data_IF_580010295595
#
_entry.id   IF_580010295595
#
_cell.length_a   1.000
_cell.length_b   1.000
_cell.length_c   1.000
_cell.angle_alpha   90.00
_cell.angle_beta   90.00
_cell.angle_gamma   90.00
#
_symmetry.space_group_name_H-M   'P 1'
#
loop_
_entity.id
_entity.type
_entity.pdbx_description
1 polymer ?
#
# COMPACT_ATOMS: atom_id res chain seq x y z
N UNK A 1 -15.61 0.26 -0.60
CA UNK A 1 -14.76 -0.18 -1.15
C UNK A 1 -13.33 -0.35 -1.06
N UNK A 2 -12.53 -1.39 -1.47
CA UNK A 2 -11.22 -0.99 -0.97
C UNK A 2 -10.56 -0.91 -2.68
N UNK A 3 -9.40 0.12 -2.02
CA UNK A 3 -8.88 0.53 -3.14
C UNK A 3 -7.10 0.10 -3.22
N UNK A 4 -6.66 -0.47 -4.19
CA UNK A 4 -5.34 -0.64 -4.27
C UNK A 4 -4.34 0.50 -4.07
N UNK A 5 -3.34 0.96 -2.84
CA UNK A 5 -2.66 1.45 -2.96
C UNK A 5 -1.05 1.06 -3.26
N UNK A 6 -0.89 -0.52 -2.81
CA UNK A 6 0.20 -1.27 -3.78
C UNK A 6 -0.06 -2.47 -3.76
N UNK A 7 0.68 -3.21 -4.58
CA UNK A 7 0.61 -4.55 -5.15
C UNK A 7 0.40 -5.70 -3.52
N UNK A 8 0.82 -5.57 -2.56
CA UNK A 8 0.50 -6.00 -1.49
C UNK A 8 -0.52 -5.13 -0.05
N UNK A 9 -1.23 -4.21 -0.22
CA UNK A 9 -1.82 -3.09 0.27
C UNK A 9 -3.23 -2.41 -0.85
N UNK A 10 -4.06 -3.19 0.75
CA UNK A 10 -5.46 -2.85 -0.02
C UNK A 10 -6.32 -1.46 1.38
N UNK A 11 -6.97 -0.76 0.76
CA UNK A 11 -7.75 0.42 1.80
C UNK A 11 -8.54 0.98 1.69
N UNK A 12 -9.65 1.29 3.14
CA UNK A 12 -10.74 1.92 2.56
C UNK A 12 -10.37 3.14 2.39
N UNK A 13 -9.49 3.52 2.75
CA UNK A 13 -9.39 5.63 2.59
C UNK A 13 -10.79 5.93 3.90
N UNK A 14 -11.17 5.45 4.61
CA UNK A 14 -11.98 5.61 5.75
C UNK A 14 -11.46 6.33 6.80
N UNK A 15 -11.00 7.58 6.71
CA UNK A 15 -10.18 8.12 7.90
C UNK A 15 -10.79 7.99 9.35
N UNK A 16 -12.57 8.33 9.42
CA UNK A 16 -13.26 7.99 10.81
C UNK A 16 -13.50 6.68 10.72
N UNK A 17 -13.29 5.65 10.70
CA UNK A 17 -13.87 4.06 10.98
C UNK A 17 -13.34 3.96 12.14
N UNK A 18 -11.88 4.70 13.17
CA UNK A 18 -11.86 4.14 14.41
C UNK A 18 -12.82 5.00 15.23
N UNK A 19 -12.98 5.90 14.93
CA UNK A 19 -14.07 6.82 15.50
C UNK A 19 -15.31 6.40 15.55
N UNK A 20 -15.52 6.08 14.25
CA UNK A 20 -17.43 5.74 13.97
C UNK A 20 -17.51 4.56 14.82
N UNK A 21 -16.65 3.28 14.84
CA UNK A 21 -17.18 2.41 15.14
C UNK A 21 -16.55 2.92 16.99
N UNK A 22 -15.60 2.74 17.74
CA UNK A 22 -14.72 2.42 19.00
C UNK A 22 -15.68 4.15 19.81
N UNK A 23 -15.96 5.19 19.03
CA UNK A 23 -16.86 5.95 20.06
C UNK A 23 -18.13 6.32 20.30
N UNK A 24 -18.78 5.67 18.40
CA UNK A 24 -20.33 6.35 17.92
C UNK A 24 -21.09 5.09 17.51
N UNK A 25 -20.53 3.31 18.23
CA UNK A 25 -20.90 2.46 17.78
C UNK A 25 -21.96 2.41 16.58
N UNK A 26 -21.27 2.86 15.18
CA UNK A 26 -21.60 2.82 14.13
C UNK A 26 -20.87 1.61 13.74
N UNK A 27 -21.63 0.75 12.90
CA UNK A 27 -20.95 -0.26 11.99
C UNK A 27 -20.94 -0.39 10.60
N UNK A 28 -21.91 0.80 10.01
CA UNK A 28 -20.86 1.43 8.48
C UNK A 28 -20.14 0.98 7.73
N UNK A 29 -18.95 1.27 8.31
CA UNK A 29 -17.67 1.05 8.06
C UNK A 29 -17.44 -0.38 8.10
N UNK A 30 -17.68 -1.58 8.73
CA UNK A 30 -17.45 -2.93 9.16
C UNK A 30 -18.85 -3.41 7.81
N UNK A 31 -19.51 -2.84 7.33
CA UNK A 31 -20.73 -3.32 6.48
C UNK A 31 -19.71 -3.67 5.42
N UNK A 32 -19.39 -1.84 4.97
CA UNK A 32 -18.62 -1.29 3.61
C UNK A 32 -17.31 -2.42 3.59
N UNK A 33 -16.78 -2.67 4.42
CA UNK A 33 -16.04 -3.74 4.60
C UNK A 33 -15.80 -5.34 4.63
N UNK A 34 -16.81 -5.80 4.92
CA UNK A 34 -17.75 -7.15 4.45
C UNK A 34 -18.00 -7.27 3.23
N UNK A 35 -18.76 -6.33 2.55
CA UNK A 35 -18.37 -6.32 1.04
C UNK A 35 -17.55 -6.03 -0.16
N UNK A 36 -16.68 -5.47 0.97
CA UNK A 36 -15.34 -5.38 -0.17
C UNK A 36 -14.49 -6.49 -0.14
N UNK A 37 -14.53 -7.57 1.27
CA UNK A 37 -14.28 -9.03 1.25
C UNK A 37 -15.25 -9.88 0.59
N UNK A 38 -16.38 -9.44 0.50
CA UNK A 38 -17.20 -10.61 -0.64
C UNK A 38 -16.73 -9.81 -1.92
N UNK A 39 -16.79 -8.72 -2.56
CA UNK A 39 -16.12 -8.49 -4.05
C UNK A 39 -14.64 -8.85 -4.38
N UNK A 40 -13.73 -9.02 -3.01
CA UNK A 40 -12.71 -9.77 -3.20
C UNK A 40 -12.32 -11.24 -3.01
N UNK A 41 -13.50 -11.97 -2.75
CA UNK A 41 -13.76 -13.21 -3.03
C UNK A 41 -14.23 -13.85 -4.24
N UNK A 42 -15.46 -12.47 -4.90
CA UNK A 42 -15.93 -13.20 -6.33
C UNK A 42 -15.00 -12.88 -7.16
N UNK A 43 -13.60 -12.79 -6.82
CA UNK A 43 -12.06 -12.17 -8.06
C UNK A 43 -11.14 -13.35 -7.72
N UNK A 44 -11.14 -13.83 -6.51
CA UNK A 44 -9.91 -14.28 -6.00
C UNK A 44 -10.21 -16.03 -5.24
N UNK A 45 -11.33 -16.14 -5.10
CA UNK A 45 -11.85 -16.93 -4.49
C UNK A 45 -12.51 -16.82 -3.17
N UNK A 46 -13.17 -17.89 -2.39
CA UNK A 46 -13.42 -17.94 -1.36
C UNK A 46 -12.30 -17.88 -0.34
N UNK A 47 -12.26 -17.44 0.94
CA UNK A 47 -11.52 -17.61 2.03
C UNK A 47 -11.52 -19.25 2.55
N UNK A 48 -10.53 -20.21 2.77
CA UNK A 48 -10.93 -21.78 3.20
C UNK A 48 -11.06 -21.81 4.67
N UNK A 49 -10.04 -20.42 4.98
CA UNK A 49 -10.00 -20.43 7.05
C UNK A 49 -10.14 -18.85 7.14
N UNK A 50 -10.70 -18.42 8.19
CA UNK A 50 -11.36 -17.30 8.76
C UNK A 50 -10.42 -17.49 10.24
N UNK A 51 -10.10 -16.39 10.81
CA UNK A 51 -9.17 -15.92 11.98
C UNK A 51 -9.43 -14.74 12.25
N UNK A 52 -10.38 -14.61 13.28
CA UNK A 52 -10.20 -12.97 13.81
C UNK A 52 -9.94 -13.26 15.27
N UNK A 53 -9.10 -11.87 15.72
CA UNK A 53 -9.30 -11.47 17.24
C UNK A 53 -9.93 -10.10 17.55
N UNK A 54 -10.74 -9.68 18.43
CA UNK A 54 -11.05 -8.76 19.03
C UNK A 54 -12.88 -8.43 18.51
N UNK A 55 -13.55 -8.09 19.23
CA UNK A 55 -14.63 -7.27 18.74
C UNK A 55 -15.49 -7.18 17.19
N UNK A 56 -14.85 -6.69 17.00
CA UNK A 56 -14.91 -6.16 15.63
C UNK A 56 -14.58 -6.80 14.36
N UNK A 57 -13.32 -7.61 14.47
CA UNK A 57 -13.59 -8.91 13.59
C UNK A 57 -13.65 -9.66 13.80
N UNK A 58 -14.70 -10.27 14.97
CA UNK A 58 -15.44 -11.23 14.96
C UNK A 58 -16.88 -10.80 14.24
N UNK A 59 -17.21 -9.52 14.40
CA UNK A 59 -18.50 -9.09 13.99
C UNK A 59 -18.08 -9.09 12.48
N UNK A 60 -17.41 -8.72 11.04
CA UNK A 60 -16.85 -9.32 10.24
C UNK A 60 -16.92 -10.20 9.84
N UNK A 61 -16.45 -11.33 10.31
CA UNK A 61 -16.48 -12.54 9.95
C UNK A 61 -17.54 -13.26 9.74
N UNK A 62 -18.93 -12.97 10.90
CA UNK A 62 -20.22 -12.64 11.00
C UNK A 62 -20.77 -12.51 10.04
N UNK A 63 -20.88 -11.36 9.21
CA UNK A 63 -21.39 -10.40 8.50
C UNK A 63 -21.13 -11.57 7.31
N UNK A 64 -19.57 -11.62 7.09
CA UNK A 64 -19.07 -12.16 6.06
C UNK A 64 -19.56 -13.54 5.75
N UNK A 65 -20.35 -14.14 6.63
CA UNK A 65 -20.64 -15.88 6.64
C UNK A 65 -22.51 -15.57 6.27
N UNK A 66 -22.98 -14.50 6.92
CA UNK A 66 -23.78 -14.57 6.26
C UNK A 66 -24.37 -14.19 4.99
N UNK A 67 -23.75 -12.86 4.60
CA UNK A 67 -23.57 -12.47 3.19
C UNK A 67 -23.39 -13.61 2.21
N UNK A 68 -22.29 -14.21 2.26
CA UNK A 68 -22.40 -15.56 2.07
C UNK A 68 -23.65 -16.53 1.83
N UNK A 69 -24.21 -16.60 2.90
CA UNK A 69 -25.27 -17.87 3.02
C UNK A 69 -26.69 -16.96 1.93
N UNK A 70 -26.68 -15.50 1.90
CA UNK A 70 -27.53 -14.93 1.35
C UNK A 70 -27.01 -15.06 -0.26
N UNK A 71 -25.71 -14.64 -0.78
CA UNK A 71 -25.59 -15.08 -2.43
C UNK A 71 -26.03 -16.83 -2.42
N UNK A 72 -25.48 -17.25 -1.87
CA UNK A 72 -26.27 -18.88 -2.56
C UNK A 72 -27.47 -19.05 -2.26
N UNK A 73 -28.45 -18.96 -0.77
CA UNK A 73 -29.71 -18.50 -1.41
C UNK A 73 -30.35 -18.41 -2.36
N UNK A 74 -29.88 -16.84 -2.67
CA UNK A 74 -30.04 -15.94 -4.11
C UNK A 74 -30.04 -16.95 -5.39
N UNK A 75 -28.83 -17.65 -5.40
CA UNK A 75 -28.60 -18.24 -6.67
C UNK A 75 -28.82 -19.24 -6.69
N UNK A 76 -29.98 -19.70 -5.57
CA UNK A 76 -30.72 -21.39 -5.80
C UNK A 76 -31.91 -21.20 -6.27
N UNK A 77 -32.13 -19.49 -5.85
CA UNK A 77 -33.45 -19.11 -6.17
C UNK A 77 -33.85 -18.89 -7.84
N UNK A 78 -32.51 -18.37 -8.45
CA UNK A 78 -32.26 -18.09 -10.09
C UNK A 78 -32.07 -19.07 -10.67
N UNK A 79 -31.49 -20.16 -10.17
CA UNK A 79 -31.25 -21.52 -11.10
C UNK A 79 -32.64 -22.27 -11.22
N UNK A 80 -33.87 -22.30 -10.30
CA UNK A 80 -34.90 -22.97 -9.93
C UNK A 80 -35.74 -22.00 -11.33
N UNK A 81 -35.17 -20.64 -12.04
CA UNK A 81 -36.03 -20.15 -13.32
C UNK A 81 -35.25 -20.55 -14.78
N UNK A 82 -33.80 -20.80 -14.48
CA UNK A 82 -32.89 -20.87 -15.89
C UNK A 82 -32.26 -22.04 -15.81
N UNK A 83 -33.02 -22.92 -16.81
CA UNK A 83 -31.74 -24.27 -17.17
C UNK A 83 -30.78 -24.30 -18.14
N UNK A 84 -30.08 -23.42 -17.38
CA UNK A 84 -28.89 -22.87 -18.17
C UNK A 84 -27.49 -23.44 -17.83
N UNK A 85 -27.51 -24.94 -17.82
CA UNK A 85 -26.09 -25.56 -17.48
C UNK A 85 -24.29 -24.43 -17.60
N UNK A 86 -24.11 -23.63 -17.49
CA UNK A 86 -22.85 -22.71 -17.31
C UNK A 86 -22.52 -21.61 -16.63
N UNK A 87 -23.42 -21.32 -15.93
CA UNK A 87 -23.36 -20.47 -14.69
C UNK A 87 -21.99 -20.76 -13.86
N UNK A 88 -20.54 -20.90 -13.55
CA UNK A 88 -19.64 -20.71 -13.00
C UNK A 88 -19.95 -20.21 -12.17
N UNK A 89 -20.53 -20.56 -10.54
CA UNK A 89 -20.51 -19.96 -9.11
C UNK A 89 -19.94 -19.36 -9.08
N UNK A 90 -19.88 -18.40 -8.42
CA UNK A 90 -18.80 -16.85 -8.44
C UNK A 90 -17.80 -17.75 -6.94
N UNK A 91 -18.58 -19.00 -6.20
CA UNK A 91 -17.99 -19.53 -4.98
C UNK A 91 -17.22 -20.84 -5.52
N UNK A 92 -16.89 -21.04 -6.00
CA UNK A 92 -16.18 -22.38 -7.06
C UNK A 92 -15.11 -22.22 -7.04
N UNK A 93 -14.18 -21.23 -7.68
CA UNK A 93 -13.25 -21.11 -7.83
C UNK A 93 -11.92 -21.45 -6.86
N UNK A 94 -10.98 -22.46 -7.19
CA UNK A 94 -10.11 -22.99 -5.99
C UNK A 94 -9.37 -21.62 -5.67
N UNK A 95 -9.57 -21.07 -4.29
CA UNK A 95 -9.57 -19.73 -3.78
C UNK A 95 -7.85 -19.81 -3.64
N UNK A 96 -7.37 -18.45 -4.33
CA UNK A 96 -5.89 -18.47 -4.20
C UNK A 96 -5.32 -17.72 -2.80
N UNK A 97 -6.01 -17.77 -1.66
CA UNK A 97 -6.06 -17.55 -0.38
C UNK A 97 -6.30 -18.51 0.26
N UNK A 98 -5.11 -18.75 1.08
CA UNK A 98 -4.96 -19.83 2.05
C UNK A 98 -5.92 -19.58 3.82
N UNK A 99 -5.71 -18.53 3.95
CA UNK A 99 -6.30 -17.66 5.45
C UNK A 99 -6.94 -16.57 5.00
N UNK A 100 -7.49 -15.91 5.89
CA UNK A 100 -8.24 -14.51 6.43
C UNK A 100 -7.68 -14.81 7.84
N UNK A 101 -7.03 -13.59 8.18
CA UNK A 101 -6.31 -13.01 9.42
C UNK A 101 -7.36 -11.76 9.60
N UNK A 102 -8.29 -11.21 10.42
CA UNK A 102 -8.96 -10.08 10.94
C UNK A 102 -8.29 -9.67 12.02
N UNK A 103 -7.62 -8.51 12.18
CA UNK A 103 -7.31 -8.08 13.83
C UNK A 103 -8.01 -6.89 14.34
N UNK A 104 -9.02 -6.74 14.61
CA UNK A 104 -9.32 -5.64 15.30
C UNK A 104 -8.21 -4.95 16.33
N UNK A 105 -7.64 -3.41 16.08
CA UNK A 105 -6.91 -1.99 16.01
C UNK A 105 -7.31 -2.03 17.51
N UNK A 106 -8.54 -2.09 18.37
CA UNK A 106 -8.73 -2.10 19.81
C UNK A 106 -7.76 -3.07 20.49
N UNK A 107 -7.18 -4.11 19.98
CA UNK A 107 -6.82 -5.48 20.93
C UNK A 107 -5.29 -4.78 20.93
N UNK A 108 -5.01 -4.25 20.22
CA UNK A 108 -3.63 -3.14 20.59
C UNK A 108 -3.18 -1.55 20.06
N UNK A 109 -4.03 -0.73 20.99
CA UNK A 109 -3.83 0.73 20.86
C UNK A 109 -2.92 1.39 20.82
N UNK A 110 -1.65 0.77 21.68
CA UNK A 110 -0.24 1.44 21.85
C UNK A 110 0.48 1.27 20.64
N UNK A 111 0.25 0.58 19.61
CA UNK A 111 1.54 0.26 18.79
C UNK A 111 0.98 1.58 17.47
N UNK A 112 0.18 2.02 17.50
CA UNK A 112 -0.57 3.66 16.48
C UNK A 112 -0.26 4.68 17.10
N UNK A 113 0.05 4.78 19.22
CA UNK A 113 0.56 6.11 19.45
C UNK A 113 2.06 6.52 19.56
N UNK A 114 2.76 4.91 19.12
CA UNK A 114 4.84 5.25 19.56
C UNK A 114 5.03 6.35 17.80
N UNK A 115 5.83 6.89 18.24
CA UNK A 115 6.26 7.35 17.22
C UNK A 115 7.09 6.31 16.15
N UNK A 116 6.84 6.00 14.81
CA UNK A 116 7.39 5.49 14.31
C UNK A 116 8.70 5.78 13.94
N UNK A 117 9.39 4.92 13.66
CA UNK A 117 10.86 4.88 13.32
C UNK A 117 11.79 4.15 12.08
N UNK A 118 10.37 3.58 10.85
CA UNK A 118 10.42 3.57 9.87
C UNK A 118 10.78 4.42 8.64
N UNK A 119 11.10 4.39 7.45
CA UNK A 119 11.07 5.38 6.73
C UNK A 119 9.83 6.60 6.44
N UNK A 120 9.36 5.29 5.64
CA UNK A 120 8.04 5.24 5.47
C UNK A 120 6.90 6.03 6.94
N UNK A 121 7.31 5.34 8.12
CA UNK A 121 6.72 5.36 9.30
C UNK A 121 6.91 7.34 9.47
N UNK A 122 8.11 7.52 9.50
CA UNK A 122 8.31 8.76 9.73
C UNK A 122 7.74 9.98 8.89
N UNK A 123 8.00 9.40 7.69
CA UNK A 123 7.36 10.34 6.14
C UNK A 123 5.80 10.53 6.68
N UNK A 124 5.29 9.41 7.17
CA UNK A 124 3.45 9.83 7.27
C UNK A 124 3.29 10.60 8.59
N UNK A 125 4.61 10.60 9.87
CA UNK A 125 4.33 11.54 10.77
C UNK A 125 4.01 12.90 10.12
N UNK A 126 5.23 12.91 9.61
CA UNK A 126 5.95 14.77 9.47
C UNK A 126 4.48 14.97 8.17
N UNK A 127 4.80 14.57 6.92
CA UNK A 127 3.95 14.63 6.36
C UNK A 127 2.24 13.32 5.94
N UNK A 128 1.40 13.44 6.50
CA UNK A 128 0.40 12.63 6.02
C UNK A 128 0.18 12.14 5.23
N UNK A 129 0.53 10.64 4.70
CA UNK A 129 -0.08 9.80 3.73
C UNK A 129 -1.18 9.47 3.92
N UNK A 130 -1.77 10.08 2.17
CA UNK A 130 -3.02 9.91 1.84
C UNK A 130 -3.57 9.12 0.68
N UNK A 131 -3.77 8.54 0.27
CA UNK A 131 -4.08 7.32 -0.83
C UNK A 131 -2.73 7.59 -1.54
N UNK A 132 -2.07 6.70 -1.00
CA UNK A 132 -0.53 6.79 -1.46
C UNK A 132 0.32 7.95 -1.79
N UNK A 133 0.25 8.76 -1.25
CA UNK A 133 0.71 10.42 -1.40
C UNK A 133 0.69 11.12 -0.31
N UNK A 134 1.41 11.89 -0.45
CA UNK A 134 1.67 13.46 0.50
C UNK A 134 1.97 14.38 -0.36
N UNK A 135 1.84 15.58 0.59
CA UNK A 135 2.20 16.94 0.13
C UNK A 135 3.60 17.33 1.24
N UNK A 136 4.53 16.82 -0.14
CA UNK A 136 5.80 17.81 0.79
C UNK A 136 5.95 19.59 0.32
N UNK A 137 6.80 19.90 1.01
CA UNK A 137 7.49 21.17 0.82
C UNK A 137 8.28 21.19 -0.05
N UNK A 138 8.04 22.23 -1.06
CA UNK A 138 9.54 22.49 -2.19
C UNK A 138 10.09 24.05 -2.04
N UNK A 139 12.05 23.09 -1.59
CA UNK A 139 12.64 24.55 -1.60
C UNK A 139 12.77 25.32 -2.59
N UNK A 140 12.54 26.66 -2.46
CA UNK A 140 12.49 27.72 -3.34
C UNK A 140 11.07 27.74 -4.55
N UNK A 141 10.03 27.37 -4.40
CA UNK A 141 9.04 27.27 -5.25
C UNK A 141 7.71 28.31 -4.94
N UNK A 142 7.28 29.17 -5.55
CA UNK A 142 6.60 29.99 -5.32
C UNK A 142 4.94 29.48 -5.46
N UNK A 143 5.13 28.33 -5.62
CA UNK A 143 3.87 27.62 -6.67
C UNK A 143 2.95 26.51 -5.62
N UNK A 144 3.63 26.38 -4.32
CA UNK A 144 3.30 25.98 -2.96
C UNK A 144 3.67 24.30 -3.15
N UNK A 145 3.20 23.70 -2.10
CA UNK A 145 3.70 22.40 -1.93
C UNK A 145 3.36 21.08 -2.88
N UNK A 146 4.54 20.18 -3.11
CA UNK A 146 4.32 19.40 -4.21
C UNK A 146 3.79 17.78 -3.66
N UNK A 147 2.45 16.97 -4.58
CA UNK A 147 2.63 16.14 -4.04
C UNK A 147 3.50 14.93 -4.90
N UNK A 148 3.47 14.10 -3.97
CA UNK A 148 4.46 13.14 -4.16
C UNK A 148 3.93 12.01 -3.70
N UNK A 149 3.97 11.06 -5.00
CA UNK A 149 3.09 9.20 -4.77
C UNK A 149 4.46 8.23 -4.15
N UNK A 150 3.89 7.69 -3.29
CA UNK A 150 4.87 6.56 -2.43
C UNK A 150 4.20 5.84 -2.91
N UNK A 151 4.49 4.31 -3.66
CA UNK A 151 4.46 3.10 -3.65
C UNK A 151 5.91 2.11 -4.21
N UNK A 152 5.46 1.48 -4.21
CA UNK A 152 6.62 0.21 -4.70
C UNK A 152 6.81 0.69 -6.53
N UNK A 153 6.65 1.47 -7.08
CA UNK A 153 6.78 1.63 -8.67
C UNK A 153 8.19 2.43 -8.63
N UNK A 154 8.69 2.94 -7.54
CA UNK A 154 9.77 3.44 -7.47
C UNK A 154 10.72 2.45 -6.64
N UNK A 155 11.65 2.01 -7.32
CA UNK A 155 12.68 0.79 -6.78
C UNK A 155 13.64 0.88 -5.64
N UNK A 156 13.72 2.43 -5.53
CA UNK A 156 14.22 2.71 -4.23
C UNK A 156 13.86 3.29 -3.26
N UNK A 157 12.79 3.75 -3.44
CA UNK A 157 11.71 3.77 -2.41
C UNK A 157 11.20 2.72 -1.75
N UNK A 158 10.92 1.82 -2.38
CA UNK A 158 10.70 -0.06 -2.05
C UNK A 158 11.68 -0.27 -1.46
N UNK A 159 13.07 -0.23 -1.72
CA UNK A 159 13.85 -0.77 -1.06
C UNK A 159 14.34 0.00 0.57
N UNK A 160 14.09 1.23 0.51
CA UNK A 160 14.20 2.13 1.59
C UNK A 160 12.83 2.28 3.01
N UNK A 161 11.61 2.12 2.11
CA UNK A 161 10.22 2.64 3.20
C UNK A 161 10.05 1.63 4.03
N UNK A 162 10.83 0.23 4.40
CA UNK A 162 10.42 -0.51 5.73
C UNK A 162 11.54 -0.65 6.07
N UNK A 163 12.87 0.05 6.08
CA UNK A 163 14.22 0.12 6.96
C UNK A 163 14.11 1.10 7.73
N UNK A 164 14.69 1.17 8.95
CA UNK A 164 14.76 1.64 10.44
C UNK A 164 15.68 3.17 9.87
N UNK A 165 15.33 4.25 10.10
CA UNK A 165 15.49 5.61 9.63
C UNK A 165 16.73 5.95 9.72
N UNK A 166 17.24 5.36 10.88
CA UNK A 166 19.31 5.22 11.31
C UNK A 166 20.03 4.61 10.01
N UNK A 167 19.41 3.90 9.26
CA UNK A 167 19.91 3.08 8.37
C UNK A 167 20.46 4.12 6.88
N UNK A 168 18.95 5.07 6.75
CA UNK A 168 18.69 5.74 5.38
C UNK A 168 20.09 6.55 4.78
N UNK A 169 20.28 7.21 5.89
CA UNK A 169 21.53 7.78 5.14
C UNK A 169 22.75 7.47 4.83
N UNK A 170 23.29 6.59 5.31
CA UNK A 170 24.25 5.43 4.62
C UNK A 170 23.64 4.97 3.41
N UNK A 171 22.16 4.12 3.28
CA UNK A 171 21.95 3.57 1.87
C UNK A 171 21.94 4.69 0.46
N UNK A 172 21.25 5.97 1.20
CA UNK A 172 21.29 6.71 -0.09
C UNK A 172 22.48 7.31 0.08
N UNK A 173 23.19 7.88 0.68
CA UNK A 173 25.12 8.00 0.25
C UNK A 173 25.66 7.20 -0.84
N UNK A 174 25.28 5.95 -0.26
CA UNK A 174 26.16 4.29 -1.07
C UNK A 174 25.75 5.29 -2.66
N UNK A 175 23.77 5.04 -2.75
CA UNK A 175 22.98 4.88 -3.90
C UNK A 175 23.59 6.22 -4.72
N UNK A 176 23.47 7.32 -4.59
CA UNK A 176 23.99 8.32 -4.44
C UNK A 176 25.01 8.48 -5.42
N UNK A 177 26.56 7.79 -4.88
CA UNK A 177 27.96 7.14 -5.00
C UNK A 177 28.23 6.68 -6.26
N UNK A 178 27.30 5.31 -6.37
CA UNK A 178 27.38 4.73 -7.03
C UNK A 178 26.62 5.28 -8.40
N UNK A 179 25.39 6.19 -8.35
CA UNK A 179 24.93 6.93 -9.93
C UNK A 179 26.24 7.45 -10.00
N UNK A 180 26.36 8.37 -9.39
CA UNK A 180 27.63 9.77 -9.94
C UNK A 180 28.80 9.03 -10.62
N UNK A 181 29.34 7.69 -9.93
CA UNK A 181 30.26 7.31 -10.86
C UNK A 181 29.59 6.44 -12.49
N UNK A 182 29.12 6.26 -12.32
CA UNK A 182 28.28 5.59 -13.82
C UNK A 182 28.42 7.09 -14.95
N UNK A 183 27.91 8.23 -14.63
CA UNK A 183 27.83 9.43 -15.22
C UNK A 183 28.74 10.13 -15.01
N UNK A 184 30.20 9.64 -14.29
CA UNK A 184 31.48 10.57 -14.61
C UNK A 184 32.05 9.73 -15.05
N UNK A 185 32.03 8.01 -15.14
CA UNK A 185 32.98 6.96 -16.40
C UNK A 185 32.28 7.14 -17.87
N UNK A 186 30.87 7.43 -17.86
CA UNK A 186 29.93 8.00 -19.15
C UNK A 186 31.27 9.03 -19.52
N UNK A 187 31.58 10.27 -19.04
CA UNK A 187 31.87 11.50 -19.61
C UNK A 187 33.17 11.11 -19.82
N UNK A 188 33.92 10.36 -18.96
CA UNK A 188 35.29 10.17 -18.96
C UNK A 188 35.80 9.27 -20.59
N UNK A 189 35.11 8.15 -20.56
CA UNK A 189 35.21 7.25 -21.73
C UNK A 189 35.24 7.94 -23.40
N UNK A 190 36.18 7.25 -23.88
CA UNK A 190 36.39 7.45 -25.34
C UNK A 190 35.69 6.23 -26.29
N UNK A 191 35.75 5.46 -25.14
CA UNK A 191 34.60 3.70 -25.72
C UNK A 191 33.15 4.37 -26.57
N UNK A 192 32.99 3.92 -28.14
CA UNK A 192 31.59 4.20 -28.32
C UNK A 192 31.00 3.20 -27.76
N UNK A 193 30.82 2.13 -27.21
CA UNK A 193 30.29 1.13 -26.83
C UNK A 193 30.02 0.97 -25.45
N UNK A 194 30.72 1.51 -24.42
CA UNK A 194 30.25 2.02 -22.91
C UNK A 194 28.96 3.97 -23.11
N UNK A 195 29.56 4.63 -24.27
CA UNK A 195 28.74 5.75 -24.67
C UNK A 195 27.08 5.40 -24.68
N UNK A 196 27.33 4.65 -25.99
CA UNK A 196 25.99 3.97 -26.39
C UNK A 196 25.24 2.97 -24.98
N UNK A 197 25.52 2.44 -24.23
CA UNK A 197 25.32 1.65 -23.65
C UNK A 197 24.59 2.55 -22.19
N UNK A 198 25.30 3.72 -22.11
CA UNK A 198 24.58 4.94 -21.06
C UNK A 198 23.68 5.35 -21.76
N UNK A 199 23.57 5.96 -23.01
CA UNK A 199 22.65 5.81 -23.72
C UNK A 199 21.55 5.86 -23.77
N UNK A 200 21.33 4.35 -23.91
CA UNK A 200 20.46 3.49 -24.07
C UNK A 200 19.83 3.47 -22.16
N UNK A 201 20.71 3.51 -21.43
CA UNK A 201 19.78 3.35 -19.90
C UNK A 201 20.08 4.84 -19.58
N UNK A 202 19.97 6.17 -20.01
CA UNK A 202 19.67 7.34 -19.91
C UNK A 202 18.69 7.87 -19.28
N UNK A 203 17.56 7.31 -19.93
CA UNK A 203 15.41 7.64 -19.39
C UNK A 203 15.92 7.01 -17.66
N UNK A 204 16.48 5.70 -17.44
CA UNK A 204 16.41 4.77 -16.12
C UNK A 204 17.48 5.70 -14.89
N UNK A 205 18.50 5.98 -15.54
CA UNK A 205 19.58 6.46 -14.79
C UNK A 205 18.74 8.06 -14.28
N UNK A 206 17.91 9.04 -15.32
CA UNK A 206 17.75 10.17 -14.57
C UNK A 206 16.36 10.10 -14.06
N UNK A 207 15.57 9.08 -14.37
CA UNK A 207 14.63 8.65 -12.67
C UNK A 207 15.29 8.48 -11.69
N UNK A 208 16.36 7.87 -11.49
CA UNK A 208 17.23 7.13 -10.35
C UNK A 208 17.73 7.82 -9.76
N UNK A 209 18.09 9.07 -10.50
CA UNK A 209 18.93 10.75 -9.68
C UNK A 209 17.84 11.53 -9.33
N UNK A 210 16.36 11.60 -10.14
CA UNK A 210 15.44 12.18 -9.07
C UNK A 210 15.03 11.30 -8.07
N UNK A 211 14.84 10.35 -8.27
CA UNK A 211 14.37 9.44 -7.13
C UNK A 211 15.79 9.79 -5.79
N UNK A 212 16.56 9.39 -6.43
CA UNK A 212 17.58 9.36 -4.78
C UNK A 212 17.52 11.18 -4.39
N UNK A 213 17.86 12.16 -5.10
CA UNK A 213 17.73 12.95 -5.00
C UNK A 213 16.41 13.56 -4.26
N UNK A 214 15.34 13.37 -4.48
CA UNK A 214 13.92 13.52 -3.95
C UNK A 214 14.05 12.50 -2.26
N UNK A 215 14.40 11.49 -2.11
CA UNK A 215 14.77 11.12 -0.81
C UNK A 215 15.58 11.30 0.18
N UNK A 216 16.77 11.96 -0.36
CA UNK A 216 17.85 12.57 0.30
C UNK A 216 17.16 13.50 1.23
N UNK A 217 16.42 14.64 0.14
CA UNK A 217 15.98 16.33 0.76
C UNK A 217 14.95 15.59 1.99
N UNK A 218 14.03 14.54 1.46
CA UNK A 218 12.88 14.24 2.11
C UNK A 218 13.63 13.96 3.67
N UNK A 219 15.10 12.66 3.75
CA UNK A 219 15.75 12.60 4.74
C UNK A 219 16.04 13.17 5.72
N UNK A 220 16.86 14.59 4.81
CA UNK A 220 17.33 16.10 5.26
C UNK A 220 16.43 16.71 6.27
N UNK A 221 15.21 16.82 5.79
CA UNK A 221 13.56 17.12 6.53
C UNK A 221 13.49 16.43 7.87
N UNK A 222 13.25 15.19 7.77
CA UNK A 222 13.37 14.39 9.08
C UNK A 222 13.86 14.60 9.63
N UNK A 223 15.14 14.28 9.52
CA UNK A 223 16.38 14.62 10.08
C UNK A 223 16.21 16.12 11.42
N UNK A 224 15.56 17.05 10.51
CA UNK A 224 15.46 18.25 11.31
C UNK A 224 14.00 18.09 12.53
N UNK A 225 13.12 16.99 12.05
CA UNK A 225 12.34 17.11 13.00
C UNK A 225 12.31 16.25 14.39
N UNK A 226 13.40 15.16 14.14
CA UNK A 226 13.74 14.00 14.71
C UNK A 226 14.37 14.38 15.81
#
# INVERSE_FOLDING_TARGET
TLLPLDSDLLSMEDPNCFSDFSLRNKENSLFNFAKGLMKFQSIYGLFPRIRSKGPKAKRIAEMLAQMRQEAMATANLDTSARQDVTAVQPLDSPGQTDLLIIIDRSVDALTPRLSQLTYEGLINEVWPVRHGSAKLPQAGNKDGPKRVVFNSADALFSEIRDQNFADIGAILSKRTKELSSVMNEAKSSTKLTTLRQVVNQLPELRQSYASASLHMTIAEYIQDYA
#
